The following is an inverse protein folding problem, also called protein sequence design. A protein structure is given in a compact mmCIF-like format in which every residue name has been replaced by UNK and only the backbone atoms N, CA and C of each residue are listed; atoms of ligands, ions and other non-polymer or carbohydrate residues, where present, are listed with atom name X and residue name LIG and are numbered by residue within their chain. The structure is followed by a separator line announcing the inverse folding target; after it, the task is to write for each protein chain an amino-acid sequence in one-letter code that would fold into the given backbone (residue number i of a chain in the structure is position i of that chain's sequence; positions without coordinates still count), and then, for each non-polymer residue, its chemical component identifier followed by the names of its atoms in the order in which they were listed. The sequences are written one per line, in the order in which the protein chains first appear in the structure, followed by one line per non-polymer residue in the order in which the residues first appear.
data_IF_288850348135
#
_entry.id   IF_288850348135
#
_cell.length_a   1.000
_cell.length_b   1.000
_cell.length_c   1.000
_cell.angle_alpha   90.00
_cell.angle_beta   90.00
_cell.angle_gamma   90.00
#
_symmetry.space_group_name_H-M   'P 1'
#
loop_
_entity.id
_entity.type
_entity.pdbx_description
1 polymer ?
#
# COMPACT_ATOMS: atom_id res chain seq x y z
N UNK A 1 -17.63 35.24 -15.24
CA UNK A 1 -17.33 33.32 -15.30
C UNK A 1 -18.49 32.69 -13.74
N UNK A 2 -19.22 32.38 -13.90
CA UNK A 2 -20.23 31.30 -12.87
C UNK A 2 -19.31 30.91 -12.18
N UNK A 3 -19.06 30.94 -10.95
CA UNK A 3 -18.12 30.19 -9.86
C UNK A 3 -19.16 28.71 -9.89
N UNK A 4 -18.09 27.61 -10.68
CA UNK A 4 -18.93 26.27 -9.93
C UNK A 4 -19.09 26.09 -8.89
N UNK A 5 -20.18 25.22 -8.36
CA UNK A 5 -20.71 24.74 -7.11
C UNK A 5 -19.79 23.59 -6.94
N UNK A 6 -19.72 23.11 -5.87
CA UNK A 6 -19.45 21.61 -5.34
C UNK A 6 -19.47 20.49 -6.24
N UNK A 7 -21.66 20.58 -5.97
CA UNK A 7 -22.30 19.60 -6.80
C UNK A 7 -22.28 19.55 -8.41
N UNK A 8 -21.76 21.00 -9.01
CA UNK A 8 -21.07 21.17 -10.48
C UNK A 8 -20.24 19.82 -10.70
N UNK A 9 -19.08 20.27 -10.19
CA UNK A 9 -17.92 19.60 -9.96
C UNK A 9 -18.21 18.37 -9.47
N UNK A 10 -18.75 17.54 -8.78
CA UNK A 10 -19.01 16.06 -8.52
C UNK A 10 -20.10 15.75 -10.09
N UNK A 11 -21.03 16.20 -10.09
CA UNK A 11 -21.83 15.90 -11.23
C UNK A 11 -20.60 15.55 -12.83
N UNK A 12 -19.68 16.89 -12.97
CA UNK A 12 -19.01 16.37 -14.45
C UNK A 12 -17.68 15.56 -13.74
N UNK A 13 -17.64 14.99 -12.91
CA UNK A 13 -16.45 14.22 -12.22
C UNK A 13 -17.42 12.22 -12.06
N UNK A 14 -18.63 12.65 -11.88
CA UNK A 14 -19.24 11.51 -12.14
C UNK A 14 -19.54 10.99 -13.67
N UNK A 15 -19.79 11.63 -14.75
CA UNK A 15 -19.48 11.40 -16.24
C UNK A 15 -17.86 11.03 -16.61
N UNK A 16 -16.85 10.94 -15.87
CA UNK A 16 -15.54 10.81 -16.35
C UNK A 16 -15.59 9.54 -15.46
N UNK A 17 -16.09 9.01 -14.24
CA UNK A 17 -15.64 7.60 -13.90
C UNK A 17 -17.13 6.94 -13.97
N UNK A 18 -18.16 6.80 -14.92
CA UNK A 18 -19.15 6.39 -14.89
C UNK A 18 -18.93 5.03 -15.72
N UNK A 19 -18.74 3.49 -15.79
CA UNK A 19 -18.72 3.04 -16.95
C UNK A 19 -19.90 3.19 -18.36
N UNK A 20 -18.88 2.86 -19.53
CA UNK A 20 -19.91 3.55 -21.10
C UNK A 20 -20.61 2.30 -21.08
N UNK A 21 -22.15 2.62 -21.99
CA UNK A 21 -22.61 1.82 -22.31
C UNK A 21 -22.07 0.12 -23.08
N UNK A 22 -21.20 0.90 -23.65
CA UNK A 22 -20.28 -0.49 -24.59
C UNK A 22 -19.80 -1.12 -23.67
N UNK A 23 -18.91 -0.89 -22.36
CA UNK A 23 -18.15 -1.78 -21.32
C UNK A 23 -19.40 -2.16 -20.46
N UNK A 24 -20.75 -1.65 -20.41
CA UNK A 24 -21.74 -2.75 -19.98
C UNK A 24 -22.44 -3.99 -20.44
N UNK A 25 -22.20 -3.56 -21.75
CA UNK A 25 -22.61 -4.77 -22.95
C UNK A 25 -21.80 -5.77 -23.04
N UNK A 26 -20.28 -5.35 -22.75
CA UNK A 26 -19.10 -6.28 -23.18
C UNK A 26 -19.21 -6.93 -21.46
N UNK A 27 -19.55 -6.03 -20.41
CA UNK A 27 -19.96 -7.14 -19.78
C UNK A 27 -21.22 -8.03 -19.04
N UNK A 28 -22.05 -7.73 -19.36
CA UNK A 28 -23.33 -8.54 -19.63
C UNK A 28 -22.75 -9.90 -20.62
N UNK A 29 -21.91 -9.86 -21.74
CA UNK A 29 -21.59 -10.91 -22.79
C UNK A 29 -21.02 -11.85 -22.53
N UNK A 30 -20.05 -11.04 -21.47
CA UNK A 30 -18.80 -12.01 -20.62
C UNK A 30 -19.41 -12.68 -19.50
N UNK A 31 -20.28 -11.69 -18.73
CA UNK A 31 -21.17 -12.66 -17.81
C UNK A 31 -22.10 -13.63 -18.57
N UNK A 32 -22.70 -13.96 -19.33
CA UNK A 32 -23.52 -14.80 -19.97
C UNK A 32 -22.93 -15.67 -20.55
N UNK A 33 -21.85 -15.96 -21.16
CA UNK A 33 -20.43 -16.80 -21.65
C UNK A 33 -20.03 -17.26 -20.23
N UNK A 34 -19.95 -16.80 -19.19
CA UNK A 34 -19.08 -17.37 -17.96
C UNK A 34 -20.07 -18.19 -17.63
N UNK A 35 -22.02 -18.07 -17.29
CA UNK A 35 -22.70 -18.91 -16.76
C UNK A 35 -22.75 -20.35 -17.37
N UNK A 36 -22.62 -19.89 -18.95
CA UNK A 36 -23.11 -20.93 -19.86
C UNK A 36 -21.71 -21.86 -19.66
N UNK A 37 -20.51 -21.86 -19.19
CA UNK A 37 -19.35 -22.64 -18.83
C UNK A 37 -19.53 -23.09 -17.48
N UNK A 38 -19.67 -22.28 -15.99
CA UNK A 38 -20.28 -22.64 -15.21
C UNK A 38 -21.24 -23.69 -14.65
N UNK A 39 -22.36 -23.23 -15.83
CA UNK A 39 -23.28 -23.97 -15.95
C UNK A 39 -23.06 -25.82 -16.23
N UNK A 40 -22.16 -25.89 -17.03
CA UNK A 40 -21.64 -27.22 -17.56
C UNK A 40 -21.03 -27.73 -16.06
N UNK A 41 -19.94 -27.36 -15.63
CA UNK A 41 -18.66 -27.58 -14.55
C UNK A 41 -19.12 -27.51 -13.19
N UNK A 42 -19.97 -26.33 -12.68
CA UNK A 42 -20.61 -26.74 -11.58
C UNK A 42 -21.74 -27.53 -11.09
N UNK A 43 -21.54 -28.20 -10.63
CA UNK A 43 -23.31 -29.57 -10.12
C UNK A 43 -23.26 -29.64 -8.61
N UNK A 44 -24.60 -29.78 -8.43
CA UNK A 44 -24.66 -29.77 -6.79
C UNK A 44 -23.66 -30.97 -6.35
N UNK A 45 -23.33 -30.81 -5.19
CA UNK A 45 -23.84 -29.56 -3.76
C UNK A 45 -22.93 -28.62 -4.17
N UNK A 46 -22.53 -28.32 -4.98
CA UNK A 46 -21.51 -27.35 -5.46
C UNK A 46 -22.35 -25.84 -6.17
N UNK A 47 -22.50 -24.80 -5.67
CA UNK A 47 -22.95 -23.76 -6.06
C UNK A 47 -21.99 -22.55 -6.67
N UNK A 48 -22.48 -21.41 -7.38
CA UNK A 48 -21.38 -20.27 -7.69
C UNK A 48 -22.31 -19.07 -7.63
N UNK A 49 -21.84 -18.32 -7.08
CA UNK A 49 -22.25 -16.57 -7.09
C UNK A 49 -21.23 -15.64 -8.09
N UNK A 50 -21.99 -14.76 -8.34
CA UNK A 50 -21.00 -13.57 -8.77
C UNK A 50 -21.00 -12.28 -7.83
N UNK A 51 -20.21 -11.94 -7.22
CA UNK A 51 -20.02 -10.81 -6.25
C UNK A 51 -19.55 -9.64 -6.22
N UNK A 52 -18.55 -9.60 -5.78
CA UNK A 52 -17.74 -8.18 -6.11
C UNK A 52 -18.68 -6.63 -6.82
N UNK A 53 -17.55 -6.08 -7.27
CA UNK A 53 -17.89 -4.60 -7.64
C UNK A 53 -18.83 -4.65 -9.09
N UNK A 54 -18.66 -5.42 -9.60
CA UNK A 54 -19.44 -5.95 -11.10
C UNK A 54 -21.34 -6.22 -10.38
N UNK A 55 -21.33 -7.25 -9.78
CA UNK A 55 -22.36 -7.48 -9.20
C UNK A 55 -23.25 -6.48 -8.12
N UNK A 56 -22.35 -5.56 -7.96
CA UNK A 56 -23.08 -4.36 -6.94
C UNK A 56 -23.84 -2.90 -7.70
N UNK A 57 -23.03 -3.45 -8.97
CA UNK A 57 -22.96 -2.12 -9.80
C UNK A 57 -22.19 -0.91 -9.26
N UNK A 58 -21.07 -1.25 -9.01
CA UNK A 58 -20.42 -0.13 -7.98
C UNK A 58 -18.31 -0.17 -8.51
N UNK A 59 -18.40 -0.81 -9.72
CA UNK A 59 -17.30 -0.86 -10.84
C UNK A 59 -16.91 0.66 -11.54
N UNK A 60 -15.71 0.74 -11.57
CA UNK A 60 -15.17 2.04 -12.25
C UNK A 60 -14.70 1.89 -13.59
N UNK A 61 -15.36 2.63 -14.57
CA UNK A 61 -14.75 2.52 -15.78
C UNK A 61 -13.61 2.10 -15.91
N UNK A 62 -13.19 1.55 -17.22
CA UNK A 62 -11.94 1.34 -17.36
C UNK A 62 -11.21 0.46 -16.40
N UNK A 63 -12.54 0.10 -15.90
CA UNK A 63 -11.47 -1.74 -14.74
C UNK A 63 -13.09 -2.33 -14.05
N UNK A 64 -13.25 -3.02 -14.96
CA UNK A 64 -14.21 -3.99 -15.41
C UNK A 64 -13.67 -5.60 -14.78
N UNK A 65 -14.07 -6.18 -13.86
CA UNK A 65 -13.51 -7.62 -13.08
C UNK A 65 -14.62 -8.40 -13.21
N UNK A 66 -14.81 -9.17 -13.27
CA UNK A 66 -16.20 -10.10 -13.32
C UNK A 66 -15.65 -11.34 -11.59
N UNK A 67 -15.95 -11.23 -10.27
CA UNK A 67 -15.85 -11.92 -9.14
C UNK A 67 -16.45 -13.03 -9.28
N UNK A 68 -16.79 -14.43 -9.67
CA UNK A 68 -16.86 -15.70 -8.90
C UNK A 68 -16.95 -16.08 -8.19
N UNK A 69 -17.50 -16.89 -7.35
CA UNK A 69 -16.97 -17.36 -6.12
C UNK A 69 -17.87 -19.27 -6.10
N UNK A 70 -16.86 -19.83 -6.14
CA UNK A 70 -17.61 -21.21 -6.29
C UNK A 70 -17.14 -21.76 -4.58
N UNK A 71 -18.98 -22.15 -4.44
CA UNK A 71 -19.48 -22.93 -2.76
C UNK A 71 -19.48 -23.74 -2.86
N UNK A 72 -18.35 -24.22 -1.65
CA UNK A 72 -18.29 -25.85 -1.33
C UNK A 72 -18.98 -26.08 0.14
N UNK A 73 -19.83 -26.84 0.43
CA UNK A 73 -19.99 -27.01 1.31
C UNK A 73 -19.07 -27.39 2.50
N UNK A 74 -19.74 -26.91 3.72
CA UNK A 74 -18.64 -26.54 4.53
C UNK A 74 -17.89 -27.78 5.91
N UNK A 75 -18.24 -28.80 5.04
CA UNK A 75 -17.41 -30.24 5.18
C UNK A 75 -15.91 -30.73 4.33
N UNK A 76 -16.34 -30.02 3.26
CA UNK A 76 -15.57 -30.08 2.23
C UNK A 76 -14.01 -30.27 2.75
N UNK A 77 -12.91 -30.67 2.29
CA UNK A 77 -11.62 -30.88 3.03
C UNK A 77 -11.10 -29.52 2.30
N UNK A 78 -10.04 -28.74 2.88
CA UNK A 78 -9.49 -27.24 2.35
C UNK A 78 -8.49 -27.94 0.93
N UNK A 79 -7.90 -29.50 0.75
CA UNK A 79 -6.93 -29.48 -0.02
C UNK A 79 -8.23 -29.87 -1.39
N UNK A 80 -9.20 -30.58 -0.94
CA UNK A 80 -10.56 -30.90 -1.94
C UNK A 80 -11.11 -29.45 -2.21
N UNK A 81 -11.23 -28.26 -2.10
CA UNK A 81 -12.06 -27.35 -2.10
C UNK A 81 -11.01 -26.23 -2.54
N UNK A 82 -9.61 -26.23 -3.13
CA UNK A 82 -8.10 -25.67 -3.51
C UNK A 82 -8.16 -26.36 -4.27
N UNK A 83 -8.25 -27.59 -4.81
CA UNK A 83 -7.98 -28.78 -6.02
C UNK A 83 -8.84 -28.17 -7.30
N UNK A 84 -10.05 -28.84 -6.74
CA UNK A 84 -11.45 -28.66 -7.56
C UNK A 84 -11.78 -27.09 -7.73
N UNK A 85 -11.24 -26.37 -6.90
CA UNK A 85 -11.97 -24.65 -6.96
C UNK A 85 -10.76 -24.26 -8.22
N UNK A 86 -9.63 -24.72 -7.97
CA UNK A 86 -8.74 -24.18 -9.56
C UNK A 86 -9.21 -25.75 -10.68
N UNK A 87 -9.75 -26.44 -10.92
CA UNK A 87 -10.15 -27.12 -11.71
C UNK A 87 -10.98 -26.42 -12.49
N UNK A 88 -11.79 -26.80 -11.53
CA UNK A 88 -13.36 -25.14 -12.36
C UNK A 88 -12.63 -23.96 -12.61
N UNK A 89 -12.05 -23.03 -12.04
CA UNK A 89 -11.67 -21.98 -12.71
C UNK A 89 -11.17 -21.70 -13.86
N UNK A 90 -9.74 -22.86 -14.17
CA UNK A 90 -9.23 -23.39 -15.26
C UNK A 90 -10.38 -23.51 -16.47
N UNK A 91 -11.49 -24.32 -15.99
CA UNK A 91 -12.27 -24.88 -17.19
C UNK A 91 -13.26 -23.59 -17.66
N UNK A 92 -13.44 -22.82 -17.54
CA UNK A 92 -14.16 -21.73 -16.96
C UNK A 92 -13.66 -20.41 -18.24
N UNK A 93 -12.27 -20.30 -17.93
CA UNK A 93 -11.52 -19.07 -18.59
C UNK A 93 -10.93 -19.73 -19.74
N UNK A 94 -10.87 -18.66 -20.70
CA UNK A 94 -9.83 -18.42 -21.91
C UNK A 94 -8.35 -18.58 -21.96
N UNK A 95 -7.42 -17.99 -20.92
CA UNK A 95 -6.37 -17.60 -20.15
C UNK A 95 -6.23 -17.45 -18.72
N UNK A 96 -5.52 -18.11 -18.00
CA UNK A 96 -4.97 -17.81 -16.68
C UNK A 96 -3.74 -17.94 -15.66
N UNK A 97 -3.90 -16.87 -14.91
CA UNK A 97 -2.89 -17.22 -14.15
C UNK A 97 -3.16 -17.81 -12.81
N UNK A 98 -2.31 -18.28 -11.98
CA UNK A 98 -2.78 -18.76 -10.48
C UNK A 98 -2.18 -17.71 -9.94
N UNK A 99 -3.26 -17.06 -8.70
CA UNK A 99 -3.33 -16.23 -7.85
C UNK A 99 -4.03 -16.54 -6.34
N UNK A 100 -3.26 -15.54 -5.03
CA UNK A 100 -3.27 -16.67 -4.09
C UNK A 100 -3.91 -15.28 -2.92
N UNK A 101 -5.25 -15.67 -2.66
CA UNK A 101 -5.43 -14.67 -1.36
C UNK A 101 -5.87 -16.00 0.17
N UNK A 102 -6.83 -16.35 0.88
CA UNK A 102 -6.62 -17.18 1.68
C UNK A 102 -6.83 -18.56 1.35
N UNK A 103 -6.66 -19.15 -0.65
CA UNK A 103 -6.52 -20.20 -1.12
C UNK A 103 -6.52 -19.56 -1.92
N UNK A 104 -5.15 -20.77 -3.18
CA UNK A 104 -5.01 -20.53 -4.68
C UNK A 104 -6.46 -20.40 -5.55
N UNK A 105 -6.55 -19.70 -6.29
CA UNK A 105 -7.82 -19.04 -7.53
C UNK A 105 -7.67 -19.01 -8.38
N UNK A 106 -8.17 -18.77 -9.65
CA UNK A 106 -7.76 -18.80 -10.54
C UNK A 106 -8.72 -16.98 -11.51
N UNK A 107 -7.77 -16.13 -11.88
CA UNK A 107 -7.18 -15.13 -12.37
C UNK A 107 -7.93 -15.55 -13.71
N UNK A 108 -8.07 -14.96 -14.60
CA UNK A 108 -8.08 -15.27 -16.07
C UNK A 108 -9.23 -14.31 -16.73
N UNK A 109 -9.18 -14.82 -18.06
CA UNK A 109 -10.31 -13.62 -18.61
C UNK A 109 -11.07 -14.46 -19.58
N UNK A 110 -12.48 -13.60 -19.54
CA UNK A 110 -13.63 -14.30 -20.28
C UNK A 110 -14.35 -13.17 -21.67
N UNK A 111 -14.12 -13.61 -22.97
CA UNK A 111 -13.89 -12.63 -24.08
C UNK A 111 -13.40 -11.34 -23.81
N UNK A 112 -11.88 -11.33 -23.38
CA UNK A 112 -11.41 -9.97 -22.99
C UNK A 112 -11.50 -9.59 -21.44
N UNK A 113 -12.66 -9.87 -21.13
CA UNK A 113 -13.13 -9.01 -19.86
C UNK A 113 -12.38 -10.01 -18.37
N UNK A 114 -11.66 -9.62 -17.57
CA UNK A 114 -11.28 -9.86 -16.48
C UNK A 114 -12.15 -10.95 -15.46
N UNK A 115 -11.57 -12.32 -14.81
CA UNK A 115 -12.43 -12.90 -14.01
C UNK A 115 -11.58 -13.70 -13.09
N UNK A 116 -12.07 -13.28 -12.05
CA UNK A 116 -11.36 -14.25 -11.04
C UNK A 116 -12.58 -15.12 -10.27
N UNK A 117 -11.96 -16.29 -10.01
CA UNK A 117 -12.85 -17.52 -9.91
C UNK A 117 -12.25 -18.05 -8.41
N UNK A 118 -12.91 -18.01 -7.65
CA UNK A 118 -12.55 -17.97 -5.85
C UNK A 118 -12.81 -18.93 -5.35
N UNK A 119 -12.59 -19.78 -5.13
CA UNK A 119 -13.23 -21.42 -4.40
C UNK A 119 -13.87 -20.57 -2.55
N UNK A 120 -14.40 -21.07 -2.03
CA UNK A 120 -15.18 -20.68 -0.83
C UNK A 120 -15.69 -21.40 -0.18
N UNK A 121 -16.20 -21.84 1.07
CA UNK A 121 -17.13 -22.55 1.93
C UNK A 121 -18.60 -21.85 2.02
N UNK A 122 -19.44 -22.43 1.48
CA UNK A 122 -20.77 -22.11 1.95
C UNK A 122 -21.20 -22.41 3.19
N UNK A 123 -21.35 -21.52 3.72
CA UNK A 123 -21.27 -21.26 5.42
C UNK A 123 -22.66 -20.25 5.94
N UNK A 124 -23.16 -20.88 6.80
CA UNK A 124 -24.62 -20.25 7.35
C UNK A 124 -24.28 -19.37 8.38
N UNK A 125 -22.91 -19.06 8.75
CA UNK A 125 -23.23 -17.63 9.79
C UNK A 125 -21.78 -17.39 9.90
N UNK A 126 -21.41 -16.35 9.81
CA UNK A 126 -20.46 -15.16 9.64
C UNK A 126 -19.27 -15.80 10.78
N UNK A 127 -19.87 -16.24 11.71
CA UNK A 127 -19.41 -16.82 13.11
C UNK A 127 -18.02 -18.11 12.96
N UNK A 128 -18.64 -18.92 11.81
CA UNK A 128 -18.04 -20.03 11.16
C UNK A 128 -16.87 -19.87 10.48
N UNK A 129 -16.80 -18.28 10.21
CA UNK A 129 -15.68 -18.52 8.68
C UNK A 129 -14.56 -19.14 8.95
N UNK A 130 -14.19 -19.86 8.04
CA UNK A 130 -12.57 -20.67 8.11
C UNK A 130 -11.21 -19.55 7.62
N UNK A 131 -11.48 -19.20 6.45
CA UNK A 131 -11.02 -18.02 5.49
C UNK A 131 -11.31 -16.98 4.94
N UNK A 132 -10.70 -15.87 5.31
CA UNK A 132 -10.70 -14.34 4.52
C UNK A 132 -12.06 -14.09 3.49
N UNK A 133 -11.62 -14.99 2.65
CA UNK A 133 -12.55 -15.28 1.50
C UNK A 133 -14.20 -15.70 1.29
N UNK A 134 -13.89 -16.62 2.75
CA UNK A 134 -15.28 -16.99 3.25
C UNK A 134 -16.52 -15.82 3.39
N UNK A 135 -15.83 -14.38 3.85
CA UNK A 135 -16.73 -13.29 4.36
C UNK A 135 -17.45 -12.68 3.14
N UNK A 136 -16.94 -13.23 2.24
CA UNK A 136 -17.19 -12.02 0.80
C UNK A 136 -18.91 -12.26 0.70
N UNK A 137 -18.98 -13.80 0.80
CA UNK A 137 -20.49 -14.10 0.18
C UNK A 137 -21.29 -13.18 1.57
N UNK A 138 -21.05 -12.94 2.95
CA UNK A 138 -21.96 -12.25 3.64
C UNK A 138 -21.72 -10.85 3.79
N UNK A 139 -20.90 -10.00 3.56
CA UNK A 139 -20.35 -8.85 2.69
C UNK A 139 -21.71 -8.34 1.57
N UNK A 140 -21.41 -9.55 0.47
CA UNK A 140 -22.53 -9.27 -0.28
C UNK A 140 -23.80 -9.21 -0.10
N UNK A 141 -24.32 -10.12 0.74
CA UNK A 141 -25.23 -9.95 1.21
C UNK A 141 -25.79 -8.88 2.04
N UNK A 142 -25.16 -8.28 2.95
CA UNK A 142 -24.90 -7.20 3.71
C UNK A 142 -25.09 -5.91 2.84
N UNK A 143 -24.50 -5.83 1.56
CA UNK A 143 -24.45 -4.85 0.90
C UNK A 143 -25.47 -4.58 0.01
N UNK A 144 -26.21 -5.43 -0.80
CA UNK A 144 -26.59 -5.84 -1.99
C UNK A 144 -27.88 -5.23 -2.23
N UNK A 145 -29.06 -4.49 -1.00
CA UNK A 145 -30.11 -3.81 -0.81
C UNK A 145 -29.32 -2.15 -0.52
N UNK A 146 -28.28 -2.03 0.43
CA UNK A 146 -28.20 -0.87 1.24
C UNK A 146 -27.13 -0.04 0.31
N UNK A 147 -26.47 -0.47 -0.73
CA UNK A 147 -25.68 0.29 -1.75
C UNK A 147 -26.70 0.79 -2.69
N UNK A 148 -27.89 0.49 -2.98
CA UNK A 148 -28.70 0.86 -4.18
C UNK A 148 -29.03 2.17 -4.10
N UNK A 149 -28.95 2.93 -5.05
CA UNK A 149 -28.87 4.31 -4.99
C UNK A 149 -28.18 4.92 -4.87
N UNK A 150 -26.49 4.59 -4.58
CA UNK A 150 -25.69 4.98 -4.11
C UNK A 150 -24.67 4.79 -4.74
N UNK A 151 -24.76 4.03 -5.76
CA UNK A 151 -23.85 3.08 -6.66
C UNK A 151 -22.54 4.49 -7.28
N UNK A 152 -22.88 5.40 -7.40
CA UNK A 152 -22.19 6.69 -8.39
C UNK A 152 -21.34 7.37 -7.37
N UNK A 153 -21.72 7.24 -5.94
CA UNK A 153 -21.11 8.29 -4.85
C UNK A 153 -19.69 7.06 -4.43
N UNK A 154 -20.66 5.81 -4.37
CA UNK A 154 -19.63 4.12 -4.39
C UNK A 154 -18.27 4.63 -5.46
N UNK A 155 -18.69 5.12 -6.77
CA UNK A 155 -17.81 5.14 -7.85
C UNK A 155 -16.73 6.49 -7.65
N UNK A 156 -17.28 7.78 -7.45
CA UNK A 156 -17.15 8.90 -6.87
C UNK A 156 -15.70 8.42 -5.96
N UNK A 157 -16.40 8.26 -4.72
CA UNK A 157 -15.10 7.68 -4.30
C UNK A 157 -14.18 7.11 -4.26
N UNK A 158 -13.87 5.81 -5.05
CA UNK A 158 -13.42 4.95 -5.68
C UNK A 158 -12.18 6.11 -6.29
N UNK A 159 -12.85 6.64 -7.38
CA UNK A 159 -12.07 7.27 -8.14
C UNK A 159 -11.14 8.57 -7.59
N UNK A 160 -11.98 8.83 -6.61
CA UNK A 160 -10.81 10.25 -5.69
C UNK A 160 -9.57 9.73 -4.87
N UNK A 161 -9.99 8.48 -4.53
CA UNK A 161 -8.83 7.36 -3.88
C UNK A 161 -7.90 6.89 -4.69
N UNK A 162 -8.11 6.01 -5.91
CA UNK A 162 -7.74 6.18 -7.04
C UNK A 162 -6.46 6.81 -7.56
N UNK A 163 -7.36 8.25 -7.91
CA UNK A 163 -6.42 9.30 -8.48
C UNK A 163 -5.54 9.90 -7.11
N UNK A 164 -5.40 9.70 -6.31
CA UNK A 164 -3.85 10.14 -4.86
C UNK A 164 -3.37 8.97 -4.76
N UNK A 165 -3.64 7.56 -5.72
CA UNK A 165 -2.58 6.21 -5.42
C UNK A 165 -2.84 5.83 -3.52
N UNK A 166 -4.25 5.86 -3.49
CA UNK A 166 -4.70 5.16 -1.90
C UNK A 166 -5.66 4.01 -2.20
N UNK A 167 -6.05 3.71 -3.17
CA UNK A 167 -6.86 2.75 -3.66
C UNK A 167 -6.99 1.12 -3.37
N UNK A 168 -7.08 0.93 -2.35
CA UNK A 168 -6.51 -0.78 -2.64
C UNK A 168 -6.17 -0.69 -1.17
N UNK A 169 -6.43 -2.20 -0.60
CA UNK A 169 -5.95 -2.61 0.21
C UNK A 169 -4.95 -3.68 0.67
N UNK A 170 -4.46 -4.11 -0.46
CA UNK A 170 -3.00 -5.08 -0.33
C UNK A 170 -2.03 -4.32 -0.03
N UNK A 171 -1.22 -4.87 0.57
CA UNK A 171 0.12 -4.06 1.38
C UNK A 171 1.04 -3.46 0.47
N UNK A 172 0.81 -2.93 -1.18
CA UNK A 172 1.74 -2.78 -1.24
C UNK A 172 1.29 -1.44 -1.63
N UNK A 173 -0.44 -1.17 -1.81
CA UNK A 173 -1.10 0.55 -1.62
C UNK A 173 -1.28 0.87 0.50
N UNK A 174 -2.18 -0.34 0.23
CA UNK A 174 -2.28 -0.36 1.72
C UNK A 174 -3.19 1.33 2.45
N UNK A 175 -4.32 0.85 1.54
CA UNK A 175 -5.06 2.02 1.03
C UNK A 175 -6.51 1.83 1.50
N UNK A 176 -7.55 2.59 0.80
CA UNK A 176 -8.89 2.08 0.93
C UNK A 176 -9.10 1.18 -0.03
N UNK A 177 -10.02 -0.11 0.42
CA UNK A 177 -10.56 -1.35 -0.17
C UNK A 177 -11.76 -1.02 -0.70
N UNK A 178 -12.30 -1.21 -2.06
CA UNK A 178 -13.71 -1.24 -2.29
C UNK A 178 -14.81 -1.67 -1.33
N UNK A 179 -14.42 -2.67 -0.45
CA UNK A 179 -15.93 -2.61 0.60
C UNK A 179 -15.64 -1.63 1.73
N UNK A 180 -14.37 -1.36 1.61
CA UNK A 180 -14.38 -0.41 2.68
C UNK A 180 -15.18 1.13 1.82
N UNK A 181 -15.14 1.66 0.50
CA UNK A 181 -15.42 2.56 -0.28
C UNK A 181 -17.13 2.71 0.21
N UNK A 182 -18.28 1.20 -0.05
CA UNK A 182 -19.20 0.60 -0.40
C UNK A 182 -19.66 1.49 1.56
N UNK A 183 -18.91 0.78 2.50
CA UNK A 183 -19.30 1.13 3.56
C UNK A 183 -19.22 2.44 4.15
N UNK A 184 -18.22 3.29 3.34
CA UNK A 184 -18.64 4.71 4.05
C UNK A 184 -19.68 5.12 3.66
N UNK A 185 -19.96 5.42 2.38
CA UNK A 185 -20.78 6.25 1.45
C UNK A 185 -22.52 5.46 2.05
N UNK A 186 -22.69 4.34 2.33
CA UNK A 186 -23.67 3.80 3.22
C UNK A 186 -23.70 4.72 4.24
N UNK A 187 -22.72 4.66 4.85
CA UNK A 187 -23.02 5.25 6.17
C UNK A 187 -23.36 6.33 6.43
N UNK A 188 -22.36 7.46 5.75
CA UNK A 188 -23.02 8.65 5.44
C UNK A 188 -23.50 9.45 4.75
N UNK A 189 -23.75 8.71 3.99
CA UNK A 189 -25.04 9.00 2.89
C UNK A 189 -24.51 8.97 1.20
N UNK A 190 -23.43 9.63 1.11
CA UNK A 190 -23.31 10.15 -0.63
C UNK A 190 -21.78 10.14 0.00
N UNK A 191 -21.14 10.08 -1.55
CA UNK A 191 -19.65 10.62 -1.27
C UNK A 191 -19.52 12.07 -1.07
N UNK A 192 -20.04 12.94 -0.81
CA UNK A 192 -19.63 14.44 -0.29
C UNK A 192 -20.15 14.34 1.46
N UNK A 193 -20.77 13.77 1.94
CA UNK A 193 -21.02 13.36 2.91
C UNK A 193 -19.50 13.05 3.81
N UNK A 194 -19.42 11.66 3.44
CA UNK A 194 -17.60 11.17 3.77
C UNK A 194 -16.46 12.26 3.29
N UNK A 195 -16.65 12.61 2.08
CA UNK A 195 -15.75 13.89 2.53
C UNK A 195 -15.73 15.12 3.23
N UNK A 196 -17.16 15.27 3.52
CA UNK A 196 -17.06 16.31 4.76
C UNK A 196 -16.52 16.13 6.15
N UNK A 197 -17.18 14.43 6.43
CA UNK A 197 -16.65 14.24 7.47
C UNK A 197 -15.65 13.60 7.85
N UNK A 198 -14.55 13.70 6.40
CA UNK A 198 -13.59 12.74 6.59
C UNK A 198 -12.11 14.04 7.13
N UNK A 199 -12.82 15.27 7.21
CA UNK A 199 -11.77 16.58 7.62
C UNK A 199 -11.80 16.60 8.89
N UNK A 200 -12.61 15.95 9.67
CA UNK A 200 -12.43 15.33 11.10
C UNK A 200 -12.00 14.00 11.68
N UNK A 201 -11.33 13.33 10.70
CA UNK A 201 -10.93 12.09 10.87
C UNK A 201 -9.11 11.91 11.65
N UNK A 202 -9.28 10.97 12.40
CA UNK A 202 -7.62 10.99 13.18
C UNK A 202 -7.51 9.40 13.03
N UNK A 203 -5.99 9.07 13.59
CA UNK A 203 -5.60 7.59 13.96
C UNK A 203 -6.62 7.00 14.75
N UNK A 204 -7.32 7.99 15.77
CA UNK A 204 -8.12 7.33 16.99
C UNK A 204 -9.50 7.36 16.24
N UNK A 205 -9.72 7.39 15.52
CA UNK A 205 -11.75 7.41 14.61
C UNK A 205 -11.87 6.19 14.74
N UNK A 206 -13.74 5.79 15.23
CA UNK A 206 -14.07 4.86 14.87
C UNK A 206 -14.75 4.78 14.19
N UNK A 207 -15.52 3.96 13.60
CA UNK A 207 -16.91 4.45 13.01
C UNK A 207 -17.72 3.01 13.12
N UNK A 208 -18.77 3.10 14.02
CA UNK A 208 -19.11 1.83 14.30
C UNK A 208 -20.57 1.75 13.02
N UNK A 209 -20.68 1.09 12.32
CA UNK A 209 -21.36 1.20 10.62
C UNK A 209 -22.81 0.38 11.44
N UNK A 210 -22.99 -0.64 12.29
CA UNK A 210 -24.42 -1.00 12.74
C UNK A 210 -24.82 -0.48 13.65
N UNK A 211 -23.93 0.57 14.54
CA UNK A 211 -24.38 1.07 15.68
C UNK A 211 -25.00 2.82 15.09
N UNK A 212 -24.59 2.85 13.69
CA UNK A 212 -24.57 4.40 13.79
C UNK A 212 -23.87 5.13 14.19
N UNK A 213 -22.56 4.69 14.97
CA UNK A 213 -21.41 5.86 16.00
C UNK A 213 -20.29 6.06 14.97
N UNK A 214 -20.03 7.26 15.33
CA UNK A 214 -18.38 7.60 15.03
C UNK A 214 -18.22 7.96 16.87
N UNK A 215 -16.95 7.40 17.02
CA UNK A 215 -16.56 7.97 18.53
C UNK A 215 -14.69 8.26 18.43
N UNK A 216 -13.95 7.82 19.68
CA UNK A 216 -12.50 8.02 19.61
C UNK A 216 -12.26 7.27 20.40
N UNK A 217 -11.31 6.54 19.87
CA UNK A 217 -9.99 4.80 21.04
C UNK A 217 -8.73 5.49 20.67
N UNK A 218 -8.49 5.46 21.87
CA UNK A 218 -6.56 5.86 22.24
C UNK A 218 -6.22 4.37 21.79
N UNK A 219 -4.90 4.03 21.19
CA UNK A 219 -3.72 3.28 20.80
C UNK A 219 -4.21 2.86 19.41
N UNK A 220 -4.97 3.06 18.66
CA UNK A 220 -5.37 3.07 17.50
C UNK A 220 -3.93 3.06 16.27
N UNK A 221 -3.26 2.21 15.33
CA UNK A 221 -2.51 2.82 14.61
C UNK A 221 -3.24 3.73 13.81
N UNK A 222 -4.57 3.24 13.05
CA UNK A 222 -4.66 4.10 11.80
C UNK A 222 -6.61 4.01 12.22
N UNK A 223 -7.21 4.19 11.22
CA UNK A 223 -8.59 4.33 11.21
C UNK A 223 -9.36 3.32 11.33
N UNK A 224 -10.48 3.03 12.53
CA UNK A 224 -11.10 1.64 12.60
C UNK A 224 -12.65 1.70 12.50
N UNK A 225 -13.02 0.89 10.83
CA UNK A 225 -14.17 0.44 10.92
C UNK A 225 -14.67 -0.32 11.43
N UNK A 226 -15.27 -0.78 11.97
CA UNK A 226 -16.08 -2.10 12.77
C UNK A 226 -16.54 -2.77 11.02
N UNK A 227 -16.18 -3.85 10.90
CA UNK A 227 -17.23 -5.06 10.06
C UNK A 227 -18.65 -4.91 10.21
N UNK A 228 -19.65 -4.76 9.64
CA UNK A 228 -20.84 -4.97 10.24
C UNK A 228 -21.37 -6.60 10.05
N UNK A 229 -20.50 -7.40 9.38
CA UNK A 229 -20.57 -8.95 9.40
C UNK A 229 -19.68 -9.50 10.45
N UNK A 230 -18.88 -9.17 10.34
CA UNK A 230 -17.98 -9.44 11.89
C UNK A 230 -17.39 -8.15 13.13
N UNK A 231 -17.96 -7.99 13.65
CA UNK A 231 -18.02 -7.45 14.46
C UNK A 231 -16.19 -7.25 15.54
N UNK A 232 -15.46 -8.08 15.51
CA UNK A 232 -14.08 -7.83 16.02
C UNK A 232 -13.47 -7.71 14.90
N UNK A 233 -13.45 -7.76 13.54
CA UNK A 233 -12.80 -7.04 12.12
C UNK A 233 -12.98 -5.70 12.28
N UNK A 234 -11.49 -5.05 12.07
CA UNK A 234 -11.73 -3.63 11.29
C UNK A 234 -11.60 -4.11 9.84
N UNK A 235 -12.49 -3.45 9.09
CA UNK A 235 -12.18 -3.00 7.45
C UNK A 235 -10.89 -2.53 7.07
N UNK A 236 -10.43 -1.54 7.86
CA UNK A 236 -9.82 -0.70 7.41
C UNK A 236 -8.41 -1.22 8.02
N UNK A 237 -7.66 -2.47 8.46
CA UNK A 237 -6.88 -2.64 9.45
C UNK A 237 -5.91 -2.43 8.82
N UNK A 238 -5.79 -2.44 7.15
CA UNK A 238 -4.15 -2.58 6.16
C UNK A 238 -4.10 -0.85 5.85
N UNK A 239 -5.00 -0.06 5.94
CA UNK A 239 -5.26 1.43 5.50
C UNK A 239 -4.04 1.95 6.82
N UNK A 240 -2.77 2.52 5.94
CA UNK A 240 -1.30 2.76 7.05
C UNK A 240 -2.06 4.34 7.12
N UNK A 241 -1.40 4.93 8.13
CA UNK A 241 -1.54 6.44 8.54
C UNK A 241 -1.06 7.13 7.62
N UNK A 242 -0.32 7.01 6.87
CA UNK A 242 -0.07 7.83 6.16
C UNK A 242 -1.06 8.46 4.82
N UNK A 243 -1.64 7.13 4.52
CA UNK A 243 -2.74 7.41 3.22
C UNK A 243 -3.73 7.59 4.16
N UNK A 244 -4.03 7.41 5.36
CA UNK A 244 -5.45 8.06 5.59
C UNK A 244 -5.13 9.45 6.15
N UNK A 245 -4.13 9.75 6.25
CA UNK A 245 -3.61 11.35 6.37
C UNK A 245 -3.76 11.92 5.05
N UNK A 246 -3.04 11.23 3.99
CA UNK A 246 -2.99 11.55 2.60
C UNK A 246 -4.65 11.86 2.06
N UNK A 247 -5.37 11.31 1.95
CA UNK A 247 -6.87 11.50 2.20
C UNK A 247 -7.83 12.27 2.58
N UNK A 248 -7.28 12.56 4.10
CA UNK A 248 -8.22 13.90 4.95
C UNK A 248 -7.45 15.17 4.23
N UNK A 249 -6.29 15.00 4.18
CA UNK A 249 -5.53 16.69 3.18
C UNK A 249 -6.44 16.81 1.72
N UNK A 250 -6.43 15.76 1.02
CA UNK A 250 -6.92 15.47 -0.35
C UNK A 250 -8.77 15.79 -0.22
N UNK A 251 -9.57 15.59 1.11
CA UNK A 251 -10.71 16.04 1.30
C UNK A 251 -10.91 17.52 1.17
N UNK A 252 -9.65 17.76 2.46
CA UNK A 252 -9.53 19.54 2.48
C UNK A 252 -9.48 20.67 1.44
N UNK A 253 -8.23 19.79 0.93
CA UNK A 253 -8.10 20.62 -0.59
C UNK A 253 -9.42 20.94 -1.54
N UNK A 254 -9.83 19.63 -1.37
CA UNK A 254 -10.91 19.45 -2.71
C UNK A 254 -12.40 20.31 -2.12
N UNK A 255 -12.93 20.31 -0.51
CA UNK A 255 -13.94 21.63 0.01
C UNK A 255 -13.62 22.55 -0.10
N UNK A 256 -11.43 23.15 -0.54
CA UNK A 256 -11.72 24.72 -0.28
C UNK A 256 -11.53 24.98 -2.39
N UNK A 257 -11.11 23.87 -2.63
CA UNK A 257 -10.95 24.53 -4.01
C UNK A 257 -11.44 23.62 -5.20
N UNK A 258 -12.71 22.97 -5.27
CA UNK A 258 -13.22 21.70 -5.83
C UNK A 258 -12.75 21.96 -7.30
N UNK A 259 -12.34 20.84 -8.08
CA UNK A 259 -12.25 20.14 -9.30
C UNK A 259 -12.09 18.85 -9.76
N UNK A 260 -12.34 18.87 -10.63
CA UNK A 260 -12.51 17.15 -11.42
C UNK A 260 -10.98 16.83 -11.50
N UNK A 261 -10.20 17.57 -11.21
CA UNK A 261 -8.97 16.90 -11.23
C UNK A 261 -8.56 16.16 -10.15
N UNK A 262 -9.63 16.43 -9.44
CA UNK A 262 -9.39 15.13 -8.06
C UNK A 262 -9.74 14.22 -8.33
N UNK A 263 -10.52 13.52 -9.39
CA UNK A 263 -10.81 12.21 -9.80
C UNK A 263 -10.33 11.73 -10.72
N UNK A 264 -9.20 12.56 -11.36
CA UNK A 264 -8.39 11.65 -12.61
C UNK A 264 -6.87 11.76 -11.86
N UNK A 265 -6.53 10.28 -12.30
CA UNK A 265 -5.14 9.68 -12.29
C UNK A 265 -4.20 10.87 -13.29
N UNK A 266 -3.30 11.63 -12.40
CA UNK A 266 -2.63 12.26 -13.15
C UNK A 266 -1.11 11.26 -13.18
N UNK A 267 -0.57 10.95 -14.22
CA UNK A 267 0.48 10.13 -14.02
C UNK A 267 1.42 11.07 -13.84
N UNK A 268 2.60 10.70 -13.09
CA UNK A 268 4.05 11.12 -12.84
C UNK A 268 4.59 11.26 -14.06
N UNK A 269 4.57 12.40 -14.66
CA UNK A 269 5.63 12.98 -15.71
C UNK A 269 7.26 13.19 -15.07
N UNK A 270 8.10 11.91 -14.79
CA UNK A 270 9.67 12.17 -14.61
C UNK A 270 9.87 13.49 -14.82
N UNK A 271 10.99 13.94 -13.99
CA UNK A 271 11.68 14.83 -15.01
C UNK A 271 12.71 14.71 -15.82
N UNK A 272 13.40 15.47 -16.48
CA UNK A 272 14.28 15.29 -17.30
C UNK A 272 15.48 14.61 -16.72
N UNK A 273 16.12 13.89 -17.75
CA UNK A 273 17.65 13.13 -17.09
C UNK A 273 18.55 13.87 -16.21
N UNK A 274 18.89 15.38 -16.71
CA UNK A 274 20.04 16.29 -16.37
C UNK A 274 19.39 16.28 -14.98
N UNK A 275 18.02 16.96 -14.41
CA UNK A 275 17.78 17.09 -13.51
C UNK A 275 17.82 16.13 -12.46
N UNK A 276 17.57 14.76 -12.68
CA UNK A 276 17.46 13.63 -12.05
C UNK A 276 18.87 13.11 -11.70
N UNK A 277 19.74 13.46 -12.52
CA UNK A 277 21.09 13.34 -12.28
C UNK A 277 21.58 14.66 -11.23
N UNK A 278 21.60 15.73 -11.55
CA UNK A 278 21.52 16.61 -10.72
C UNK A 278 21.22 16.54 -9.00
N UNK A 279 20.19 16.17 -9.43
CA UNK A 279 19.55 15.43 -8.01
C UNK A 279 20.19 14.42 -6.96
N UNK A 280 20.65 13.11 -7.73
CA UNK A 280 21.49 12.10 -7.04
C UNK A 280 22.67 12.92 -6.70
N UNK A 281 23.30 13.62 -7.41
CA UNK A 281 25.15 14.16 -7.30
C UNK A 281 24.61 15.52 -6.10
N UNK A 282 24.02 15.52 -5.65
CA UNK A 282 23.40 16.52 -4.15
C UNK A 282 23.54 15.50 -3.37
N UNK A 283 22.82 14.49 -3.12
CA UNK A 283 22.62 13.68 -2.23
C UNK A 283 23.61 12.35 -1.90
N UNK A 284 23.29 11.99 -1.25
CA UNK A 284 23.65 10.81 -0.63
C UNK A 284 22.67 9.53 -0.68
N UNK A 285 22.41 8.60 -1.72
CA UNK A 285 21.37 7.92 -2.53
C UNK A 285 22.19 6.54 -2.17
N UNK A 286 21.97 5.47 -1.75
CA UNK A 286 22.32 3.89 -2.04
C UNK A 286 20.91 3.26 -2.38
N UNK A 287 21.10 2.23 -3.01
CA UNK A 287 20.21 1.00 -3.40
C UNK A 287 20.71 0.00 -3.28
N UNK A 288 20.32 -1.23 -2.61
CA UNK A 288 20.76 -2.56 -3.03
C UNK A 288 19.79 -3.22 -4.16
N UNK A 289 20.50 -3.57 -5.13
CA UNK A 289 19.83 -4.00 -6.04
C UNK A 289 19.68 -5.73 -6.02
N UNK A 290 19.13 -6.64 -6.42
CA UNK A 290 18.63 -7.98 -6.48
C UNK A 290 17.89 -8.42 -6.83
N UNK A 291 17.57 -9.79 -7.40
CA UNK A 291 16.52 -10.48 -8.31
C UNK A 291 15.65 -11.09 -7.54
N UNK A 292 14.11 -10.73 -7.94
CA UNK A 292 13.13 -10.36 -7.46
C UNK A 292 12.77 -12.32 -7.11
N UNK A 293 12.16 -12.53 -6.13
CA UNK A 293 12.28 -13.66 -5.10
C UNK A 293 10.38 -14.10 -6.50
N UNK A 294 10.61 -15.15 -6.19
CA UNK A 294 9.35 -15.70 -7.39
C UNK A 294 8.07 -16.01 -6.35
N UNK A 295 7.75 -14.99 -5.52
CA UNK A 295 6.48 -14.82 -4.68
C UNK A 295 5.30 -14.40 -5.00
N UNK A 296 4.24 -14.20 -4.33
CA UNK A 296 3.21 -13.08 -4.21
C UNK A 296 3.43 -11.79 -3.95
N UNK A 297 3.05 -10.65 -4.61
CA UNK A 297 3.33 -9.57 -3.68
C UNK A 297 3.05 -9.17 -2.45
N UNK A 298 1.72 -9.98 -1.96
CA UNK A 298 1.30 -9.67 -0.23
C UNK A 298 2.50 -10.53 0.41
N UNK A 299 3.12 -11.00 -0.42
CA UNK A 299 4.19 -11.53 0.89
C UNK A 299 5.97 -10.95 0.43
N UNK A 300 5.88 -10.67 -0.25
CA UNK A 300 7.09 -10.06 -0.88
C UNK A 300 7.27 -8.65 -0.53
N UNK A 301 6.09 -7.66 -0.29
CA UNK A 301 6.58 -6.43 -0.12
C UNK A 301 6.79 -5.94 1.44
N UNK A 302 5.63 -7.34 2.30
CA UNK A 302 6.53 -7.41 3.58
C UNK A 302 7.50 -7.45 3.76
N UNK A 303 8.03 -8.68 3.27
CA UNK A 303 9.75 -8.66 3.48
C UNK A 303 10.68 -7.32 3.28
N UNK A 304 10.33 -6.71 2.11
CA UNK A 304 11.11 -5.57 1.52
C UNK A 304 10.94 -4.38 2.66
N UNK A 305 10.03 -4.21 3.24
CA UNK A 305 9.95 -3.33 4.38
C UNK A 305 10.43 -3.18 5.54
N UNK A 306 10.33 -4.70 6.00
CA UNK A 306 11.13 -5.74 7.09
C UNK A 306 12.81 -5.20 6.41
N UNK A 307 13.51 -5.44 5.33
CA UNK A 307 14.81 -5.42 4.88
C UNK A 307 15.00 -3.91 4.65
N UNK A 308 14.31 -2.84 4.47
CA UNK A 308 14.77 -1.53 4.81
C UNK A 308 14.54 -0.70 6.29
N UNK A 309 13.76 -1.35 6.91
CA UNK A 309 13.45 -1.33 8.46
C UNK A 309 15.01 -1.48 8.95
N UNK A 310 15.97 -2.77 8.68
CA UNK A 310 16.86 -3.13 9.56
C UNK A 310 17.83 -2.36 8.95
N UNK A 311 18.03 -2.00 7.84
CA UNK A 311 19.09 -1.33 7.03
C UNK A 311 19.30 -0.02 7.67
N UNK A 312 18.01 1.08 7.65
CA UNK A 312 17.58 1.78 8.09
C UNK A 312 18.15 1.90 9.75
N UNK A 313 17.39 1.09 10.62
CA UNK A 313 17.74 0.95 11.44
C UNK A 313 19.31 1.06 12.06
N UNK A 314 20.30 0.00 11.29
CA UNK A 314 21.54 -0.37 11.34
C UNK A 314 22.26 1.12 10.97
N UNK A 315 21.79 1.77 9.67
CA UNK A 315 22.53 3.13 9.72
C UNK A 315 23.11 4.03 10.56
N UNK A 316 21.47 4.32 11.04
CA UNK A 316 21.03 4.95 12.47
C UNK A 316 21.90 5.01 13.58
N UNK A 317 22.09 3.33 13.98
CA UNK A 317 23.08 3.44 15.13
C UNK A 317 24.39 3.38 14.74
N UNK A 318 24.53 3.56 13.86
CA UNK A 318 26.39 3.71 13.06
C UNK A 318 26.36 5.03 12.76
N UNK A 319 25.21 6.16 12.94
CA UNK A 319 25.71 7.39 12.65
C UNK A 319 25.85 8.00 11.45
N UNK A 320 25.02 6.73 10.36
CA UNK A 320 25.37 7.65 9.24
C UNK A 320 23.88 8.59 8.80
N UNK A 321 22.94 8.94 9.92
CA UNK A 321 21.57 9.58 9.82
C UNK A 321 21.04 9.35 8.22
N UNK A 322 20.14 8.07 8.49
CA UNK A 322 19.12 8.36 7.90
C UNK A 322 18.24 8.89 7.60
N UNK A 323 17.62 9.33 6.40
CA UNK A 323 16.96 10.33 6.24
C UNK A 323 15.73 9.58 6.09
N UNK A 324 15.21 8.93 4.99
CA UNK A 324 14.14 7.78 4.44
C UNK A 324 14.79 6.73 4.08
N UNK A 325 13.60 5.97 3.40
CA UNK A 325 13.78 4.56 2.85
C UNK A 325 12.92 4.40 1.56
N UNK A 326 13.06 3.32 0.82
CA UNK A 326 11.81 3.38 -0.31
C UNK A 326 12.23 2.01 -0.82
N UNK A 327 11.80 1.22 -1.01
CA UNK A 327 11.72 -0.15 -1.83
C UNK A 327 10.79 -0.19 -3.37
N UNK A 328 11.41 -1.00 -4.16
CA UNK A 328 10.82 -1.47 -5.36
C UNK A 328 11.07 -2.85 -6.02
N UNK A 329 9.54 -3.34 -6.05
CA UNK A 329 9.57 -4.24 -6.73
C UNK A 329 9.04 -4.72 -8.43
N UNK A 330 9.88 -4.73 -9.32
CA UNK A 330 9.71 -4.59 -11.16
C UNK A 330 10.12 -5.79 -11.19
N UNK A 331 10.90 -6.04 -12.39
CA UNK A 331 11.91 -7.36 -12.81
C UNK A 331 12.66 -8.12 -11.38
N UNK A 332 13.31 -6.94 -11.19
CA UNK A 332 14.24 -6.30 -10.31
C UNK A 332 14.01 -6.39 -8.71
N UNK A 333 14.32 -6.55 -7.13
CA UNK A 333 13.97 -5.29 -6.38
C UNK A 333 15.03 -4.68 -5.82
N UNK A 334 14.68 -3.64 -5.09
CA UNK A 334 16.00 -2.64 -4.97
C UNK A 334 15.13 -1.82 -3.38
N UNK A 335 16.44 -1.79 -2.25
CA UNK A 335 16.20 -1.31 -1.37
C UNK A 335 16.80 0.02 -1.71
N UNK A 336 15.91 1.02 -1.33
CA UNK A 336 17.13 2.52 -0.80
C UNK A 336 16.95 3.23 -0.45
N UNK A 337 17.92 3.90 0.34
CA UNK A 337 18.40 4.85 1.16
C UNK A 337 18.44 6.05 1.16
N UNK A 338 18.32 6.65 1.72
CA UNK A 338 18.98 8.20 1.74
C UNK A 338 19.52 8.92 2.86
N UNK A 339 20.84 9.08 3.13
CA UNK A 339 21.22 9.10 4.34
C UNK A 339 22.37 10.79 4.28
N UNK A 340 22.08 11.13 5.52
CA UNK A 340 22.81 12.80 5.57
C UNK A 340 24.31 12.69 5.81
N UNK A 341 25.13 11.31 5.59
CA UNK A 341 26.26 11.39 6.52
C UNK A 341 26.89 10.23 5.12
N UNK A 342 27.91 10.77 4.20
CA UNK A 342 28.17 10.08 3.24
C UNK A 342 29.53 9.28 4.19
N UNK A 343 30.12 9.81 4.76
CA UNK A 343 31.69 9.67 5.43
C UNK A 343 31.59 9.49 6.64
N UNK A 344 32.13 9.06 7.95
CA UNK A 344 32.03 9.23 9.13
C UNK A 344 34.19 9.49 9.17
N UNK A 345 34.19 10.42 9.94
CA UNK A 345 35.22 10.37 11.20
C UNK A 345 35.57 8.64 11.48
N UNK A 346 37.20 8.44 11.59
CA UNK A 346 37.24 7.04 12.01
C UNK A 346 37.38 6.72 13.54
N UNK A 347 37.19 7.85 14.15
CA UNK A 347 37.21 8.15 15.40
C UNK A 347 35.82 7.96 16.22
N UNK A 348 35.16 7.56 16.88
CA UNK A 348 34.04 8.09 17.53
C UNK A 348 33.94 7.84 18.88
N UNK A 349 33.38 8.35 19.87
CA UNK A 349 32.84 8.36 21.06
C UNK A 349 32.33 7.19 21.26
N UNK A 350 32.06 6.07 22.40
CA UNK A 350 31.05 5.13 22.99
C UNK A 350 31.32 5.70 24.31
N UNK A 351 29.92 5.40 24.64
CA UNK A 351 28.94 5.87 25.92
C UNK A 351 29.25 4.44 26.41
N UNK A 352 29.95 4.56 27.72
CA UNK A 352 30.01 4.18 29.14
C UNK A 352 28.70 3.73 30.36
N UNK A 353 29.08 3.30 31.46
CA UNK A 353 27.72 3.84 32.32
C UNK A 353 28.39 5.16 32.81
N UNK A 354 26.84 5.46 33.53
CA UNK A 354 26.86 6.42 34.51
C UNK A 354 27.83 6.29 35.25
N UNK A 355 28.64 7.11 36.72
CA UNK A 355 29.43 7.08 37.94
C UNK A 355 28.74 6.19 39.03
N UNK A 356 27.70 6.28 38.95
CA UNK A 356 26.72 5.84 39.67
C UNK A 356 26.57 4.43 39.90
N UNK A 357 26.50 3.79 38.79
CA UNK A 357 26.56 2.30 37.99
C UNK A 357 27.71 1.52 38.61
N UNK A 358 28.88 1.47 39.69
CA UNK A 358 30.02 1.10 40.45
C UNK A 358 30.49 -0.16 39.49
N UNK A 359 29.36 -1.64 39.81
CA UNK A 359 29.94 -2.54 39.10
C UNK A 359 30.01 -2.74 37.86
N UNK A 360 29.17 -1.49 36.96
CA UNK A 360 29.40 -1.41 35.42
C UNK A 360 30.35 -1.13 34.98
N UNK A 361 30.59 0.34 35.94
CA UNK A 361 32.01 1.08 35.93
C UNK A 361 33.31 0.64 36.34
N UNK A 362 33.35 -0.58 37.19
CA UNK A 362 34.20 -1.44 36.93
C UNK A 362 34.55 -2.40 36.26
N UNK A 363 34.01 -2.68 35.77
CA UNK A 363 33.52 -3.42 34.39
C UNK A 363 34.46 -3.13 32.95
N UNK A 364 33.34 -1.61 33.03
CA UNK A 364 33.69 -1.11 31.66
C UNK A 364 35.47 -0.68 31.45
N UNK A 365 35.65 -0.20 32.80
CA UNK A 365 36.85 0.43 33.08
C UNK A 365 38.19 -0.86 33.10
N UNK A 366 37.91 -1.77 32.92
CA UNK A 366 38.67 -3.42 32.93
C UNK A 366 38.83 -3.52 31.61
N UNK A 367 37.35 -3.20 30.67
CA UNK A 367 37.32 -3.67 29.31
C UNK A 367 37.83 -2.42 28.51
N UNK A 368 37.83 -1.09 28.90
CA UNK A 368 38.61 -0.50 28.18
C UNK A 368 39.91 0.24 28.58
N UNK A 369 40.29 -0.02 29.30
CA UNK A 369 41.73 0.61 30.08
C UNK A 369 42.41 1.13 28.48
N UNK A 370 42.54 0.55 27.65
CA UNK A 370 43.53 0.40 26.62
C UNK A 370 43.25 2.30 25.74
N UNK A 371 41.96 2.20 26.04
CA UNK A 371 41.43 4.06 25.65
C UNK A 371 41.47 5.05 26.22
N UNK A 372 41.85 4.84 27.07
CA UNK A 372 41.98 6.30 28.17
C UNK A 372 40.63 6.48 28.34
N UNK A 373 39.41 6.31 29.52
CA UNK A 373 38.65 6.29 29.85
C UNK A 373 38.51 7.34 30.22
N UNK A 374 37.62 8.74 30.13
CA UNK A 374 37.40 9.82 30.55
C UNK A 374 35.70 9.96 30.95
N UNK A 375 35.35 11.08 32.05
CA UNK A 375 34.37 11.33 32.21
C UNK A 375 33.65 12.91 31.48
N UNK A 376 32.57 12.46 31.18
CA UNK A 376 31.55 13.50 30.82
C UNK A 376 30.09 14.03 31.08
N UNK A 377 29.38 14.58 31.73
CA UNK A 377 28.31 14.64 32.10
C UNK A 377 27.58 13.37 32.93
N UNK A 378 28.78 13.35 33.61
CA UNK A 378 28.52 12.12 35.17
C UNK A 378 28.55 10.88 34.06
N UNK A 379 28.94 10.87 33.13
CA UNK A 379 28.75 9.18 32.50
C UNK A 379 30.65 9.11 31.81
N UNK A 380 30.88 7.83 32.02
CA UNK A 380 32.46 7.32 31.45
C UNK A 380 31.96 7.26 30.01
N UNK A 381 33.27 7.71 29.03
CA UNK A 381 33.34 7.73 27.76
C UNK A 381 34.83 7.30 27.17
N UNK A 382 34.93 6.53 25.83
CA UNK A 382 36.31 6.55 25.42
C UNK A 382 36.09 7.19 23.86
N UNK A 383 37.05 7.53 23.48
CA UNK A 383 37.47 7.48 21.99
C UNK A 383 37.80 5.65 21.71
N UNK A 384 37.08 5.84 20.68
CA UNK A 384 37.51 4.32 19.74
C UNK A 384 37.30 4.43 18.44
N UNK A 385 37.67 3.38 17.30
CA UNK A 385 37.87 3.23 16.26
C UNK A 385 36.33 2.71 15.66
N UNK A 386 35.78 3.72 14.18
CA UNK A 386 34.21 3.44 14.01
C UNK A 386 34.63 1.75 13.41
N UNK A 387 33.72 0.96 13.10
CA UNK A 387 33.82 -0.04 12.41
C UNK A 387 33.65 0.16 10.79
N UNK A 388 32.61 1.05 10.80
CA UNK A 388 32.51 1.45 8.74
C UNK A 388 32.05 2.71 9.25
N UNK A 389 32.91 3.31 8.46
CA UNK A 389 33.10 5.00 8.21
C UNK A 389 32.83 5.47 6.84
N UNK A 390 32.09 4.46 6.20
CA UNK A 390 31.89 4.84 4.55
C UNK A 390 30.33 4.30 4.33
N UNK A 391 28.96 4.70 4.04
CA UNK A 391 27.57 4.49 3.85
C UNK A 391 27.45 2.98 3.33
N UNK A 392 28.46 3.66 1.96
CA UNK A 392 28.20 1.99 1.10
C UNK A 392 28.80 0.85 1.71
N UNK A 393 30.09 0.75 2.15
CA UNK A 393 30.52 -0.28 3.14
C UNK A 393 29.75 -0.85 3.87
N UNK A 394 29.33 0.07 4.26
CA UNK A 394 28.54 -0.41 5.76
C UNK A 394 27.32 -0.80 5.15
N UNK A 395 26.88 -0.35 4.71
CA UNK A 395 25.27 -1.34 3.66
C UNK A 395 25.81 -2.76 3.28
N UNK A 396 26.49 -2.55 2.39
CA UNK A 396 27.20 -3.60 1.80
C UNK A 396 27.29 -4.56 2.90
N UNK A 397 27.77 -4.68 3.41
CA UNK A 397 28.87 -5.23 5.02
C UNK A 397 27.57 -6.21 5.54
N UNK A 398 26.79 -5.60 6.26
CA UNK A 398 25.37 -5.15 6.84
C UNK A 398 24.45 -6.64 6.09
N UNK A 399 24.20 -6.37 4.87
CA UNK A 399 23.31 -6.86 3.85
C UNK A 399 23.86 -8.41 4.25
N UNK A 400 25.08 -8.49 3.63
CA UNK A 400 26.04 -9.63 3.54
C UNK A 400 25.96 -10.19 4.84
N UNK A 401 25.95 -9.91 5.76
CA UNK A 401 25.82 -10.37 7.43
C UNK A 401 24.73 -11.15 7.93
N UNK A 402 23.64 -10.19 7.38
CA UNK A 402 22.19 -9.82 8.34
C UNK A 402 20.93 -10.29 7.49
N UNK A 403 21.35 -11.00 5.90
CA UNK A 403 20.03 -11.66 4.92
C UNK A 403 19.39 -12.22 5.57
N UNK A 404 19.38 -13.04 6.38
CA UNK A 404 18.85 -13.99 7.07
C UNK A 404 17.48 -13.44 7.98
N UNK A 405 18.01 -12.08 8.25
CA UNK A 405 17.08 -11.82 9.37
C UNK A 405 16.13 -10.50 8.47
N UNK A 406 16.21 -10.63 6.74
CA UNK A 406 15.56 -9.56 6.76
C UNK A 406 14.22 -10.32 5.74
N UNK A 407 13.73 -11.70 5.61
CA UNK A 407 12.66 -12.04 5.48
C UNK A 407 13.18 -13.73 4.74
N UNK A 408 12.28 -14.58 5.10
CA UNK A 408 12.61 -15.91 4.51
C UNK A 408 12.90 -15.68 3.06
N UNK A 409 11.92 -15.16 2.02
CA UNK A 409 12.33 -15.31 0.10
C UNK A 409 13.74 -14.24 0.14
N UNK A 410 13.65 -12.98 0.93
CA UNK A 410 14.18 -12.09 0.54
C UNK A 410 15.57 -12.27 0.78
N UNK A 411 15.79 -12.43 2.68
CA UNK A 411 17.03 -13.06 2.88
C UNK A 411 17.59 -14.01 1.78
N UNK A 412 17.33 -14.95 1.40
CA UNK A 412 17.54 -16.15 0.48
C UNK A 412 18.18 -15.56 -0.51
N UNK A 413 17.46 -14.90 -1.44
CA UNK A 413 18.19 -14.22 -2.29
C UNK A 413 18.95 -13.23 -2.57
N UNK A 414 19.04 -12.86 -1.51
CA UNK A 414 20.23 -11.68 -1.12
C UNK A 414 21.70 -12.47 -0.46
N UNK A 415 21.29 -13.59 -0.59
CA UNK A 415 21.89 -14.39 -0.12
C UNK A 415 22.95 -15.38 -0.98
N UNK A 416 22.39 -15.06 -2.42
CA UNK A 416 22.73 -15.86 -3.41
C UNK A 416 23.84 -14.68 -3.99
N UNK A 417 23.22 -12.83 -3.90
CA UNK A 417 23.70 -12.00 -4.37
C UNK A 417 23.23 -10.65 -4.54
N UNK A 418 23.73 -9.78 -4.28
CA UNK A 418 23.23 -8.75 -4.94
C UNK A 418 24.39 -7.18 -5.07
N UNK A 419 23.89 -6.16 -5.91
CA UNK A 419 24.38 -4.87 -6.08
C UNK A 419 24.31 -3.71 -5.05
N UNK A 420 25.53 -3.06 -4.54
CA UNK A 420 24.86 -1.64 -3.77
C UNK A 420 25.15 -0.49 -5.06
N UNK A 421 24.26 -0.01 -5.33
CA UNK A 421 24.15 1.14 -6.26
C UNK A 421 24.20 2.32 -5.32
N UNK A 422 24.92 3.45 -5.62
CA UNK A 422 25.25 4.93 -5.47
C UNK A 422 25.23 5.84 -6.15
N UNK A 423 24.56 6.87 -5.78
CA UNK A 423 24.27 8.41 -6.71
C UNK A 423 23.97 8.18 -7.84
N UNK A 424 24.53 8.57 -9.20
CA UNK A 424 24.37 8.92 -10.49
C UNK A 424 24.31 6.95 -10.99
N UNK A 425 24.55 5.83 -10.43
CA UNK A 425 24.29 4.54 -10.72
C UNK A 425 23.34 4.10 -11.18
N UNK A 426 22.37 5.15 -9.96
CA UNK A 426 20.65 4.68 -10.14
C UNK A 426 19.30 4.98 -11.37
N UNK A 427 20.70 6.25 -12.47
CA UNK A 427 20.07 6.62 -13.55
C UNK A 427 19.87 5.43 -14.06
N UNK A 428 20.31 4.58 -14.48
CA UNK A 428 19.76 3.03 -14.77
C UNK A 428 18.44 1.95 -13.80
N UNK A 429 18.26 2.91 -12.94
CA UNK A 429 16.77 1.84 -12.39
C UNK A 429 15.95 1.89 -13.29
N UNK A 430 15.33 0.71 -13.16
CA UNK A 430 14.21 0.27 -13.67
C UNK A 430 13.31 0.56 -14.68
N UNK A 431 12.84 2.16 -12.90
CA UNK A 431 11.45 2.78 -13.17
C UNK A 431 11.65 4.56 -12.99
N UNK A 432 12.11 5.12 -13.70
CA UNK A 432 12.60 6.23 -13.62
C UNK A 432 11.61 7.29 -12.82
N UNK A 433 10.22 7.00 -13.00
CA UNK A 433 9.20 7.96 -12.11
C UNK A 433 8.47 7.37 -10.97
N UNK A 434 9.49 6.28 -10.60
CA UNK A 434 9.65 5.79 -8.94
C UNK A 434 10.94 6.28 -8.14
N UNK A 435 11.46 6.55 -8.95
CA UNK A 435 13.11 6.73 -8.65
C UNK A 435 13.19 8.45 -8.53
N UNK A 436 12.60 8.89 -9.27
CA UNK A 436 12.26 10.65 -9.28
C UNK A 436 10.64 11.00 -8.23
N UNK A 437 9.78 10.21 -8.35
CA UNK A 437 9.29 10.99 -7.24
C UNK A 437 9.96 10.34 -5.71
N UNK A 438 10.72 9.18 -5.53
CA UNK A 438 11.62 8.90 -4.43
C UNK A 438 12.52 10.44 -3.94
N UNK A 439 13.10 11.25 -4.97
CA UNK A 439 14.06 12.25 -4.65
C UNK A 439 13.30 13.52 -4.92
N UNK A 440 11.99 13.74 -5.33
CA UNK A 440 11.12 14.76 -5.22
C UNK A 440 10.00 15.08 -3.88
N UNK A 441 9.82 13.91 -2.90
CA UNK A 441 9.24 13.47 -1.80
C UNK A 441 10.20 14.60 -0.84
N UNK A 442 9.61 16.02 -0.03
CA UNK A 442 10.43 16.97 0.41
C UNK A 442 11.06 18.06 -0.46
N UNK A 443 11.25 17.77 -1.57
CA UNK A 443 11.60 18.71 -2.84
C UNK A 443 11.06 19.86 -2.84
N UNK A 444 10.94 21.24 -2.99
CA UNK A 444 10.48 22.19 -3.96
C UNK A 444 10.02 21.68 -5.28
N UNK A 445 9.01 21.50 -5.34
CA UNK A 445 8.06 21.34 -6.92
C UNK A 445 8.99 22.63 -7.57
N UNK A 446 9.70 22.23 -8.58
CA UNK A 446 10.41 23.21 -9.49
C UNK A 446 9.34 23.52 -10.59
N UNK A 447 8.56 23.58 -10.53
CA UNK A 447 7.31 24.69 -11.70
C UNK A 447 6.92 25.33 -11.28
N UNK A 448 7.35 26.81 -10.90
CA UNK A 448 6.81 27.88 -10.70
C UNK A 448 6.90 28.56 -12.10
N UNK A 449 6.16 28.30 -12.87
CA UNK A 449 6.20 29.23 -14.06
C UNK A 449 5.60 30.80 -14.14
N UNK A 450 6.53 31.41 -14.64
CA UNK A 450 6.47 32.91 -13.86
C UNK A 450 5.63 33.93 -14.13
N UNK A 451 4.70 34.34 -12.79
CA UNK A 451 4.08 35.23 -12.89
C UNK A 451 4.80 36.51 -13.08
N UNK A 452 5.11 37.12 -14.30
CA UNK A 452 5.15 38.26 -14.68
C UNK A 452 4.30 38.97 -13.84
N UNK A 453 4.48 39.47 -12.36
CA UNK A 453 3.73 40.92 -11.78
C UNK A 453 4.37 42.10 -12.13
N UNK A 454 3.95 42.55 -13.49
CA UNK A 454 4.40 43.84 -13.45
C UNK A 454 3.77 44.80 -11.91
N UNK A 455 4.35 44.81 -11.58
CA UNK A 455 4.38 46.31 -10.40
C UNK A 455 4.33 47.61 -10.94
N UNK A 456 3.51 48.16 -11.72
CA UNK A 456 3.66 49.61 -12.12
C UNK A 456 3.73 50.55 -10.29
N UNK A 457 5.03 50.81 -10.27
CA UNK A 457 5.39 52.39 -8.87
C UNK A 457 4.43 53.68 -9.89
N UNK A 458 3.23 54.03 -8.88
CA UNK A 458 2.96 55.12 -8.90
C UNK A 458 3.29 55.89 -7.45
N UNK A 459 3.56 56.93 -8.03
CA UNK A 459 4.07 58.20 -6.57
C UNK A 459 3.37 58.18 -5.58
#
# INVERSE_FOLDING_TARGET
MKVETLEDVVKQALELVLPTDEERRIAREAEEELRKRLDKVVKPPLEYRFLGSYARDTWLKDSLELDVFILFPEETPKEELEAKGLEIGKAVVDEYELRYAAHPYVHGKVRGVEVDVVPCYKLKSPEKIKSAVDRTPFHHEWLKNRVKGKENDVRLLKSFLKSAGIYGAEYKVRGFSGYLCELLVIFYGSFLDVVKNAVRWTRSTVIDIKRGKVYRKKGLESLFVVDPVDEKRNVAANLSVDNLAKFVQKCREFLESPSTDFFVHKEFEPPNLEVLISELEKRAIYAVEFERPDIVEDNLYPQLERACKKVHEFLQRSDFMPVRFAFYAGKKCYLLFEVGVKELSPICRHMGPPFEEGEHVKRFLRKKRKYRPFIDGGRYWVYGERKHTNAYKAIESFVRKEHASMGKNVGEVLSKGFKVLEGVELVGFEDPAFLASFLTVGGRNGNKKGRSGNRRRTK
#
